data_IF_749735135712
#
_entry.id   IF_749735135712
#
_cell.length_a   1.000
_cell.length_b   1.000
_cell.length_c   1.000
_cell.angle_alpha   90.00
_cell.angle_beta   90.00
_cell.angle_gamma   90.00
#
_symmetry.space_group_name_H-M   'P 1'
#
loop_
_entity.id
_entity.type
_entity.pdbx_description
1 polymer ?
#
# COMPACT_ATOMS: atom_id res chain seq x y z
N UNK A 1 20.17 -16.94 10.16
CA UNK A 1 19.70 -15.30 9.65
C UNK A 1 18.92 -14.60 10.84
N UNK A 2 19.04 -13.18 10.49
CA UNK A 2 18.73 -12.14 11.51
C UNK A 2 17.03 -11.95 10.96
N UNK A 3 16.28 -11.88 11.87
CA UNK A 3 14.81 -11.12 11.51
C UNK A 3 14.06 -10.60 12.57
N UNK A 4 13.21 -9.86 12.16
CA UNK A 4 12.33 -9.39 13.59
C UNK A 4 11.39 -10.58 13.59
N UNK A 5 11.10 -10.08 15.19
CA UNK A 5 10.14 -10.99 15.65
C UNK A 5 9.21 -9.78 16.59
N UNK A 6 7.86 -10.33 16.42
CA UNK A 6 6.75 -9.01 17.53
C UNK A 6 6.92 -9.79 18.63
N UNK A 7 6.81 -8.78 19.57
CA UNK A 7 7.12 -8.84 20.89
C UNK A 7 5.96 -7.96 21.77
N UNK A 8 4.66 -8.26 21.63
CA UNK A 8 3.66 -7.23 22.49
C UNK A 8 3.55 -6.97 23.42
N UNK A 9 4.18 -7.68 24.41
CA UNK A 9 4.08 -7.68 25.72
C UNK A 9 5.74 -7.32 25.95
N UNK A 10 6.63 -6.94 25.60
CA UNK A 10 7.55 -6.81 25.52
C UNK A 10 8.09 -5.24 25.79
N UNK A 11 9.40 -4.21 26.45
CA UNK A 11 9.53 -3.04 25.79
C UNK A 11 9.11 -2.27 24.65
N UNK A 12 9.20 -2.83 23.65
CA UNK A 12 8.86 -2.45 22.30
C UNK A 12 8.20 -3.77 21.24
N UNK A 13 8.01 -3.08 20.46
CA UNK A 13 6.46 -4.02 19.96
C UNK A 13 7.63 -4.83 19.17
N UNK A 14 8.66 -4.95 18.90
CA UNK A 14 9.52 -5.66 17.77
C UNK A 14 10.46 -5.89 18.37
N UNK A 15 11.22 -7.17 18.63
CA UNK A 15 13.10 -7.53 18.52
C UNK A 15 13.57 -8.10 17.28
N UNK A 16 14.87 -7.99 17.08
CA UNK A 16 15.58 -9.09 16.38
C UNK A 16 16.06 -10.03 16.70
N UNK A 17 15.84 -11.19 16.18
CA UNK A 17 16.00 -12.39 16.96
C UNK A 17 16.82 -12.99 15.80
N UNK A 18 18.22 -14.70 15.76
CA UNK A 18 18.54 -15.31 15.42
C UNK A 18 17.29 -16.71 14.76
N UNK A 19 17.17 -16.60 13.36
CA UNK A 19 16.17 -17.85 13.32
C UNK A 19 16.84 -18.23 11.73
N UNK A 20 16.39 -19.52 11.57
CA UNK A 20 16.63 -20.59 10.45
C UNK A 20 16.42 -19.61 9.32
N UNK A 21 16.99 -19.86 7.96
CA UNK A 21 17.20 -19.52 7.07
C UNK A 21 15.45 -19.98 6.56
N UNK A 22 15.01 -19.33 5.65
CA UNK A 22 13.52 -19.99 5.30
C UNK A 22 14.07 -21.39 4.05
N UNK A 23 13.43 -22.28 3.91
CA UNK A 23 13.81 -22.87 2.79
C UNK A 23 12.21 -22.69 1.38
N UNK A 24 12.67 -22.21 0.48
CA UNK A 24 11.86 -22.14 -0.97
C UNK A 24 11.43 -23.27 -1.22
N UNK A 25 9.67 -23.20 -1.24
CA UNK A 25 9.22 -24.15 -2.59
C UNK A 25 9.21 -24.00 -3.66
N UNK A 26 8.63 -24.86 -4.64
CA UNK A 26 9.10 -25.04 -5.75
C UNK A 26 9.11 -23.94 -6.90
N UNK A 27 8.22 -22.87 -6.43
CA UNK A 27 7.67 -22.24 -7.20
C UNK A 27 7.53 -20.76 -6.18
N UNK A 28 8.95 -20.41 -5.61
CA UNK A 28 9.75 -19.66 -4.72
C UNK A 28 10.99 -19.62 -5.47
N UNK A 29 11.35 -17.92 -5.20
CA UNK A 29 12.71 -17.24 -5.30
C UNK A 29 13.31 -17.07 -3.88
N UNK A 30 13.91 -17.49 -3.31
CA UNK A 30 15.06 -16.38 -2.32
C UNK A 30 15.58 -15.62 -2.25
N UNK A 31 15.06 -14.27 -1.32
CA UNK A 31 15.61 -12.61 -1.94
C UNK A 31 16.64 -12.79 -0.61
N UNK A 32 17.96 -12.33 -1.15
CA UNK A 32 18.73 -11.64 0.09
C UNK A 32 18.14 -10.07 0.35
N UNK A 33 17.22 -9.39 1.00
CA UNK A 33 16.58 -8.30 1.47
C UNK A 33 17.19 -7.35 1.70
N UNK A 34 17.34 -6.09 0.97
CA UNK A 34 18.05 -5.12 0.82
C UNK A 34 17.13 -3.68 1.48
N UNK A 35 15.59 -3.99 1.76
CA UNK A 35 14.91 -3.23 1.93
C UNK A 35 13.65 -3.73 2.12
N UNK A 36 12.65 -3.32 3.08
CA UNK A 36 11.34 -3.50 2.90
C UNK A 36 10.48 -2.30 3.82
N UNK A 37 9.44 -2.32 3.35
CA UNK A 37 7.93 -1.80 3.51
C UNK A 37 7.54 -1.98 4.80
N UNK A 38 6.74 -0.47 5.55
CA UNK A 38 5.88 -0.90 6.68
C UNK A 38 4.80 -0.64 6.32
N UNK A 39 3.51 -1.61 7.00
CA UNK A 39 2.20 -1.00 5.92
C UNK A 39 1.40 -0.89 7.15
N UNK A 40 0.30 -0.36 7.30
CA UNK A 40 -0.49 0.06 9.03
C UNK A 40 -1.29 -1.23 9.30
N UNK A 41 -1.56 -2.30 8.07
CA UNK A 41 -1.98 -3.34 8.82
C UNK A 41 -1.10 -4.40 9.49
N UNK A 42 0.19 -3.85 9.28
CA UNK A 42 0.91 -4.83 10.22
C UNK A 42 0.76 -4.21 11.52
N UNK A 43 0.74 -3.25 11.89
CA UNK A 43 0.77 -2.69 13.47
C UNK A 43 -0.26 -3.36 14.30
N UNK A 44 -1.24 -3.36 13.51
CA UNK A 44 -2.73 -4.28 14.20
C UNK A 44 -2.23 -5.67 14.93
N UNK A 45 -0.62 -6.62 13.68
CA UNK A 45 -0.95 -7.58 14.21
C UNK A 45 0.33 -7.96 14.65
N UNK A 46 1.72 -6.85 14.57
CA UNK A 46 2.50 -7.02 15.59
C UNK A 46 2.29 -6.70 16.83
N UNK A 47 0.84 -5.95 17.35
CA UNK A 47 0.81 -5.19 18.52
C UNK A 47 -0.14 -6.89 18.94
N UNK A 48 -0.95 -7.64 18.41
CA UNK A 48 -1.88 -9.36 18.73
C UNK A 48 -0.59 -10.10 18.94
N UNK A 49 0.22 -10.53 17.99
CA UNK A 49 0.78 -11.69 17.91
C UNK A 49 2.20 -11.72 18.58
N UNK A 50 2.70 -12.66 19.32
CA UNK A 50 3.73 -13.32 20.31
C UNK A 50 4.84 -14.16 18.97
N UNK A 51 5.66 -13.98 19.24
CA UNK A 51 7.18 -15.01 18.32
C UNK A 51 6.41 -14.82 16.54
N UNK A 52 5.59 -13.57 16.27
CA UNK A 52 5.55 -14.01 14.55
C UNK A 52 6.80 -13.00 13.91
N UNK A 53 6.15 -13.34 12.83
CA UNK A 53 7.74 -13.17 11.94
C UNK A 53 6.72 -12.30 10.95
N UNK A 54 6.94 -10.98 11.14
CA UNK A 54 5.90 -9.70 10.39
C UNK A 54 7.01 -9.43 8.65
N UNK A 55 5.98 -8.85 7.80
CA UNK A 55 7.03 -8.23 7.05
C UNK A 55 6.32 -8.86 5.61
N UNK A 56 5.51 -7.80 4.61
CA UNK A 56 5.26 -8.17 3.37
C UNK A 56 5.89 -7.68 1.95
N UNK A 57 6.52 -6.57 2.16
CA UNK A 57 6.77 -5.26 1.02
C UNK A 57 8.33 -5.82 1.22
N UNK A 58 9.48 -6.06 0.21
CA UNK A 58 10.42 -6.75 0.07
C UNK A 58 10.90 -6.06 -1.30
N UNK A 59 12.33 -5.17 -1.25
CA UNK A 59 13.05 -4.99 -2.51
C UNK A 59 14.52 -6.39 -1.54
N UNK A 60 15.17 -6.75 -2.71
CA UNK A 60 16.48 -7.13 -2.79
C UNK A 60 16.77 -7.98 -3.70
N UNK A 61 17.80 -8.97 -3.56
CA UNK A 61 18.43 -9.62 -5.05
C UNK A 61 17.96 -11.17 -4.66
N UNK A 62 17.86 -11.81 -5.79
CA UNK A 62 17.36 -13.46 -5.56
C UNK A 62 18.91 -14.26 -5.81
N UNK A 63 18.95 -14.67 -4.21
CA UNK A 63 20.14 -15.27 -3.94
C UNK A 63 19.70 -17.26 -4.68
N UNK A 64 18.60 -17.34 -5.09
CA UNK A 64 18.41 -18.81 -5.14
C UNK A 64 16.60 -18.95 -5.87
N UNK A 65 16.94 -19.02 -7.10
CA UNK A 65 15.61 -19.05 -8.48
C UNK A 65 15.16 -20.27 -7.78
N UNK A 66 13.64 -20.01 -7.87
CA UNK A 66 12.37 -20.88 -8.16
C UNK A 66 12.59 -22.51 -8.89
N UNK A 67 12.75 -23.30 -8.18
CA UNK A 67 13.41 -24.63 -8.99
C UNK A 67 12.25 -25.35 -9.78
N UNK A 68 11.07 -24.71 -9.95
CA UNK A 68 10.63 -24.74 -11.46
C UNK A 68 10.78 -23.96 -12.72
N UNK A 69 11.75 -23.16 -12.54
CA UNK A 69 12.21 -22.35 -13.55
C UNK A 69 11.57 -21.19 -13.96
N UNK A 70 10.30 -20.42 -12.60
CA UNK A 70 9.68 -19.80 -13.11
C UNK A 70 10.50 -18.52 -12.64
N UNK A 71 9.95 -17.30 -12.71
CA UNK A 71 10.29 -15.49 -11.98
C UNK A 71 11.55 -15.36 -12.37
N UNK A 72 12.32 -14.75 -12.35
CA UNK A 72 13.20 -13.64 -11.69
C UNK A 72 14.79 -15.08 -11.44
N UNK A 73 16.07 -14.17 -12.37
CA UNK A 73 17.15 -15.50 -12.03
C UNK A 73 18.01 -14.91 -10.72
N UNK A 74 18.90 -15.57 -10.67
CA UNK A 74 20.01 -15.21 -9.40
C UNK A 74 20.79 -14.29 -9.91
N UNK A 75 21.02 -13.54 -9.06
CA UNK A 75 21.69 -11.72 -8.80
C UNK A 75 20.71 -10.68 -9.41
N UNK A 76 19.02 -11.12 -10.03
CA UNK A 76 18.26 -9.80 -10.51
C UNK A 76 17.89 -9.46 -8.96
N UNK A 77 17.90 -7.99 -9.56
CA UNK A 77 17.13 -6.82 -8.74
C UNK A 77 15.54 -7.22 -8.44
N UNK A 78 14.85 -7.19 -7.74
CA UNK A 78 13.70 -7.75 -7.60
C UNK A 78 13.08 -6.94 -6.01
N UNK A 79 11.50 -6.08 -6.73
CA UNK A 79 10.74 -5.97 -5.45
C UNK A 79 9.90 -7.24 -5.24
N UNK A 80 8.81 -7.72 -4.64
CA UNK A 80 8.16 -8.25 -4.04
C UNK A 80 7.42 -8.89 -3.07
N UNK A 81 5.92 -8.95 -3.36
CA UNK A 81 5.07 -9.14 -2.51
C UNK A 81 5.10 -10.19 -1.37
N UNK A 82 6.16 -10.41 -0.27
CA UNK A 82 6.08 -12.03 0.31
C UNK A 82 4.85 -12.34 1.29
N UNK A 83 4.47 -13.17 1.42
CA UNK A 83 2.96 -13.84 2.55
C UNK A 83 3.27 -12.84 3.99
N UNK A 84 4.16 -13.56 4.52
CA UNK A 84 5.29 -13.21 5.39
C UNK A 84 6.13 -13.09 6.18
N UNK A 85 7.13 -12.61 6.73
CA UNK A 85 8.70 -12.80 6.48
C UNK A 85 9.57 -12.03 6.44
N UNK A 86 8.95 -11.15 5.63
CA UNK A 86 10.05 -10.04 4.53
C UNK A 86 11.06 -9.01 6.10
N UNK A 87 10.26 -8.92 6.91
CA UNK A 87 11.35 -8.42 7.64
C UNK A 87 12.35 -8.84 8.26
N UNK A 88 13.12 -9.38 7.56
CA UNK A 88 14.57 -10.37 7.97
C UNK A 88 15.28 -10.19 6.61
N UNK A 89 16.91 -10.52 7.04
CA UNK A 89 18.07 -10.49 5.96
C UNK A 89 17.20 -11.29 4.70
N UNK A 90 16.88 -12.60 4.55
CA UNK A 90 16.19 -13.50 3.77
C UNK A 90 14.67 -13.65 4.09
N UNK A 91 14.33 -13.66 2.60
CA UNK A 91 12.84 -14.47 2.95
C UNK A 91 12.50 -15.05 1.43
N UNK A 92 11.77 -15.68 1.42
CA UNK A 92 10.65 -16.73 0.30
C UNK A 92 9.51 -15.50 -0.24
N UNK A 93 9.92 -15.69 -1.66
CA UNK A 93 8.71 -14.93 -1.99
C UNK A 93 8.30 -16.41 -3.66
N UNK A 94 6.43 -16.13 -3.68
CA UNK A 94 5.93 -16.90 -4.64
C UNK A 94 6.60 -16.08 -6.14
N UNK A 95 6.76 -16.55 -7.60
CA UNK A 95 7.67 -15.93 -8.82
C UNK A 95 6.23 -15.10 -9.09
N UNK A 96 5.15 -15.49 -8.77
CA UNK A 96 4.19 -14.76 -9.66
C UNK A 96 3.95 -13.35 -8.77
N UNK A 97 4.20 -13.08 -7.38
CA UNK A 97 4.02 -12.08 -6.90
C UNK A 97 6.13 -11.18 -7.08
N UNK A 98 6.36 -11.13 -7.59
CA UNK A 98 7.67 -10.55 -8.37
C UNK A 98 7.62 -9.97 -9.55
N UNK A 99 8.75 -8.85 -9.20
CA UNK A 99 9.02 -8.36 -10.47
C UNK A 99 10.23 -7.64 -10.26
N UNK A 100 11.10 -7.85 -11.40
CA UNK A 100 12.55 -7.78 -11.81
C UNK A 100 12.25 -5.89 -11.49
N UNK A 101 13.65 -5.17 -10.80
CA UNK A 101 13.53 -4.07 -10.43
C UNK A 101 14.35 -3.25 -11.88
N UNK A 102 13.66 -2.67 -13.00
CA UNK A 102 14.41 -1.62 -14.08
C UNK A 102 15.60 -0.66 -13.15
N UNK A 103 16.76 -0.49 -14.39
CA UNK A 103 17.73 0.16 -14.11
C UNK A 103 17.08 1.59 -13.72
N UNK A 104 17.63 2.10 -12.44
CA UNK A 104 17.62 3.28 -12.08
C UNK A 104 16.62 3.54 -10.47
N UNK A 105 16.14 2.16 -10.59
CA UNK A 105 14.96 2.19 -9.09
C UNK A 105 16.02 1.50 -7.65
N UNK A 106 16.27 2.84 -6.95
CA UNK A 106 16.83 2.08 -6.00
C UNK A 106 15.76 1.02 -4.54
N UNK A 107 16.37 -0.07 -4.16
CA UNK A 107 15.90 -0.50 -3.30
C UNK A 107 14.71 -0.16 -2.06
N UNK A 108 14.59 1.23 -2.43
CA UNK A 108 14.17 1.82 -1.27
C UNK A 108 12.73 2.16 -1.52
N UNK A 109 12.85 2.76 -2.53
CA UNK A 109 11.48 2.78 -3.39
C UNK A 109 10.68 1.73 -3.88
N UNK A 110 11.33 0.93 -4.54
CA UNK A 110 11.08 -0.69 -4.75
C UNK A 110 10.00 -1.08 -3.62
N UNK A 111 10.84 -1.19 -2.12
CA UNK A 111 10.08 -1.81 -1.54
C UNK A 111 8.82 -0.91 -0.99
N UNK A 112 8.51 0.06 -1.44
CA UNK A 112 7.44 0.70 -1.08
C UNK A 112 6.48 0.83 -1.80
N UNK A 113 6.24 0.18 -3.11
CA UNK A 113 5.45 -0.17 -3.85
C UNK A 113 4.39 -1.75 -3.65
N UNK A 114 5.11 -2.95 -3.20
CA UNK A 114 4.65 -4.02 -3.00
C UNK A 114 3.45 -4.27 -2.75
N UNK A 115 2.94 -3.90 -1.39
CA UNK A 115 1.65 -3.72 -0.60
C UNK A 115 0.49 -2.47 -1.01
N UNK A 116 1.45 -1.13 -1.08
CA UNK A 116 0.46 0.13 -1.21
C UNK A 116 -0.15 0.07 -2.90
N UNK A 117 0.84 0.00 -3.55
CA UNK A 117 0.82 -0.18 -5.35
C UNK A 117 0.04 -0.95 -5.80
N UNK A 118 0.36 -1.85 -5.32
CA UNK A 118 -0.74 -2.92 -5.89
C UNK A 118 -2.09 -3.14 -5.64
N UNK A 119 -2.18 -2.56 -4.40
CA UNK A 119 -3.40 -2.18 -4.07
C UNK A 119 -4.23 -0.75 -4.73
N UNK A 120 -3.04 0.19 -4.70
CA UNK A 120 -3.55 0.96 -5.49
C UNK A 120 -3.87 0.78 -7.12
N UNK A 121 -3.63 0.17 -7.90
CA UNK A 121 -3.47 -0.48 -9.00
C UNK A 121 -4.44 -1.28 -9.26
N UNK A 122 -5.17 -2.12 -8.33
CA UNK A 122 -5.89 -3.14 -8.35
C UNK A 122 -7.38 -2.17 -8.21
N UNK A 123 -7.46 -1.18 -6.98
CA UNK A 123 -8.47 0.01 -6.46
C UNK A 123 -8.88 0.67 -8.29
N UNK A 124 -8.14 1.14 -8.73
CA UNK A 124 -8.17 2.02 -9.91
C UNK A 124 -8.80 1.01 -11.22
N UNK A 125 -8.30 -0.26 -10.98
CA UNK A 125 -9.05 -1.25 -11.91
C UNK A 125 -9.99 -1.71 -12.02
N UNK A 126 -10.34 -2.12 -10.66
CA UNK A 126 -11.61 -2.41 -10.04
C UNK A 126 -13.02 -0.99 -9.99
N UNK A 127 -12.45 0.01 -10.18
CA UNK A 127 -12.92 1.29 -10.88
C UNK A 127 -13.70 1.79 -12.42
N UNK A 128 -12.93 0.58 -12.99
CA UNK A 128 -13.58 0.67 -14.52
C UNK A 128 -12.79 1.54 -15.13
N UNK A 129 -13.29 2.22 -16.00
CA UNK A 129 -12.95 2.88 -16.86
C UNK A 129 -12.96 4.72 -16.32
N UNK A 130 -11.74 5.21 -16.23
CA UNK A 130 -11.88 6.75 -14.91
C UNK A 130 -11.76 7.91 -16.01
N UNK A 131 -11.96 7.88 -17.44
CA UNK A 131 -11.66 8.80 -18.23
C UNK A 131 -13.25 9.71 -18.27
N UNK A 132 -12.88 10.40 -17.22
CA UNK A 132 -14.19 12.02 -17.62
C UNK A 132 -14.75 11.65 -15.99
N UNK A 133 -14.71 10.58 -15.28
CA UNK A 133 -14.86 10.02 -14.18
C UNK A 133 -14.54 10.83 -13.00
N UNK A 134 -15.54 11.36 -12.09
CA UNK A 134 -15.22 12.35 -11.00
C UNK A 134 -15.18 11.13 -10.10
N UNK A 135 -14.04 11.22 -9.14
CA UNK A 135 -12.91 10.23 -8.00
C UNK A 135 -12.65 11.11 -7.00
N UNK A 136 -13.31 10.64 -6.00
CA UNK A 136 -12.75 10.86 -4.66
C UNK A 136 -11.78 10.17 -3.73
N UNK A 137 -10.81 10.48 -3.70
CA UNK A 137 -9.60 9.55 -2.70
C UNK A 137 -9.93 10.18 -1.13
N UNK A 138 -10.16 9.32 -0.06
CA UNK A 138 -9.82 9.96 1.45
C UNK A 138 -8.35 9.05 1.52
N UNK A 139 -7.96 9.64 2.93
CA UNK A 139 -6.18 9.47 3.51
C UNK A 139 -5.14 9.07 1.97
N UNK A 140 -5.76 9.72 1.08
CA UNK A 140 -4.69 10.80 -0.16
C UNK A 140 -3.20 11.32 -0.11
N UNK A 141 -2.89 11.53 1.02
CA UNK A 141 -1.66 11.51 1.22
C UNK A 141 -0.80 10.21 2.31
N UNK A 142 -1.62 8.87 2.25
CA UNK A 142 -0.87 8.00 2.65
C UNK A 142 -0.66 7.08 1.60
N UNK A 143 0.26 5.78 2.02
CA UNK A 143 1.02 4.52 0.98
C UNK A 143 0.62 4.46 0.04
N UNK A 144 -1.19 4.07 -0.14
CA UNK A 144 -1.95 3.74 -1.31
C UNK A 144 -2.16 4.84 -1.97
N UNK A 145 -2.88 6.13 -1.16
CA UNK A 145 -3.74 6.70 -1.77
C UNK A 145 -2.76 8.19 -2.58
N UNK A 146 -1.78 8.24 -2.51
CA UNK A 146 -0.85 8.97 -3.44
C UNK A 146 -0.50 8.38 -4.49
N UNK A 147 -0.58 7.24 -4.16
CA UNK A 147 0.04 6.13 -5.63
C UNK A 147 -1.48 5.94 -6.55
N UNK A 148 -2.93 5.96 -5.82
CA UNK A 148 -3.60 5.68 -6.35
C UNK A 148 -4.68 7.20 -7.22
N UNK A 149 -4.04 8.18 -6.22
CA UNK A 149 -4.53 9.73 -7.45
C UNK A 149 -3.93 10.12 -8.14
N UNK A 150 -2.04 9.38 -8.64
CA UNK A 150 -1.89 9.68 -9.45
C UNK A 150 -2.15 8.52 -10.59
N UNK A 151 -2.38 7.58 -10.37
CA UNK A 151 -2.96 6.18 -11.24
C UNK A 151 -4.77 6.86 -11.86
N UNK A 152 -5.12 7.39 -11.03
CA UNK A 152 -6.73 7.92 -11.60
C UNK A 152 -6.47 8.82 -12.13
N UNK A 153 -5.68 10.19 -12.04
CA UNK A 153 -5.46 10.94 -13.13
C UNK A 153 -4.78 10.78 -14.26
N UNK A 154 -4.29 9.90 -14.17
CA UNK A 154 -3.51 8.91 -15.42
C UNK A 154 -4.16 8.76 -16.00
N UNK A 155 -5.47 8.02 -16.06
CA UNK A 155 -6.82 7.64 -16.18
C UNK A 155 -7.99 8.36 -16.66
N UNK A 156 -7.69 9.27 -17.00
CA UNK A 156 -8.71 10.59 -17.21
C UNK A 156 -9.36 11.11 -16.56
N UNK A 157 -9.49 10.89 -14.53
CA UNK A 157 -10.56 11.07 -13.93
C UNK A 157 -10.34 12.26 -12.99
N UNK A 158 -11.45 13.07 -13.02
CA UNK A 158 -11.88 14.42 -12.16
C UNK A 158 -11.39 13.89 -11.01
N UNK A 159 -9.43 13.99 -10.35
CA UNK A 159 -9.49 13.71 -8.78
C UNK A 159 -9.54 14.86 -7.75
N UNK A 160 -10.63 14.30 -6.95
CA UNK A 160 -10.25 15.21 -5.57
C UNK A 160 -10.09 14.31 -4.02
N UNK A 161 -8.75 14.89 -3.82
CA UNK A 161 -8.08 14.12 -2.65
C UNK A 161 -8.32 14.88 -1.02
N UNK A 162 -8.77 13.92 -0.62
CA UNK A 162 -8.73 14.55 1.04
C UNK A 162 -7.35 14.68 2.05
N UNK A 163 -6.82 15.55 2.03
CA UNK A 163 -5.62 15.47 2.72
C UNK A 163 -5.00 16.66 3.42
N UNK A 164 -4.28 16.95 4.54
CA UNK A 164 -4.12 18.21 5.33
C UNK A 164 -3.50 19.21 4.36
N UNK A 165 -3.86 20.47 4.60
CA UNK A 165 -3.19 21.31 3.88
C UNK A 165 -1.20 21.54 4.01
N UNK A 166 -0.84 20.92 5.14
CA UNK A 166 0.31 20.54 4.64
C UNK A 166 0.93 19.10 4.28
N UNK A 167 0.06 18.56 3.75
CA UNK A 167 0.28 17.39 2.41
C UNK A 167 -0.34 17.76 1.03
N UNK A 168 -0.75 18.62 0.82
CA UNK A 168 -1.70 19.22 -0.38
C UNK A 168 -0.69 19.18 -1.65
N UNK A 169 0.40 19.85 -1.50
CA UNK A 169 1.08 20.62 -2.81
C UNK A 169 1.57 18.82 -3.54
N UNK A 170 2.41 17.78 -3.16
CA UNK A 170 2.66 17.04 -3.53
C UNK A 170 0.98 16.61 -4.67
N UNK A 171 0.04 16.40 -3.82
CA UNK A 171 -1.68 15.92 -4.50
C UNK A 171 -1.55 16.67 -5.87
N UNK A 172 -1.87 18.11 -5.33
CA UNK A 172 -1.59 19.27 -6.42
C UNK A 172 -1.02 19.17 -7.37
N UNK A 173 -0.07 18.56 -7.47
CA UNK A 173 1.09 18.48 -8.33
C UNK A 173 0.95 17.02 -9.38
N UNK A 174 -0.09 16.29 -8.45
CA UNK A 174 -0.04 14.72 -9.35
C UNK A 174 -1.73 15.13 -10.35
N UNK A 175 -2.22 16.28 -10.03
CA UNK A 175 -3.61 16.70 -10.78
C UNK A 175 -4.71 16.72 -9.82
N UNK A 176 -4.11 15.96 -8.69
CA UNK A 176 -5.60 16.56 -7.90
C UNK A 176 -6.73 17.86 -7.44
N UNK A 177 -7.47 18.46 -7.65
CA UNK A 177 -8.33 19.12 -6.16
C UNK A 177 -7.86 18.37 -5.23
N UNK A 178 -7.13 18.80 -3.76
CA UNK A 178 -7.52 19.22 -2.62
C UNK A 178 -8.04 20.08 -1.48
N UNK A 179 -8.78 19.23 -0.62
CA UNK A 179 -9.36 19.66 -0.10
C UNK A 179 -8.99 18.93 1.32
N UNK A 180 -9.84 19.46 2.48
CA UNK A 180 -9.27 19.23 3.79
C UNK A 180 -10.21 18.35 4.81
N UNK A 181 -11.46 18.23 4.22
CA UNK A 181 -12.40 17.30 4.73
C UNK A 181 -13.41 17.09 3.86
N UNK A 182 -13.88 16.17 3.45
CA UNK A 182 -15.11 15.06 2.37
C UNK A 182 -15.84 16.23 2.65
N UNK A 183 -16.14 16.69 3.79
CA UNK A 183 -17.29 17.90 3.78
C UNK A 183 -17.22 19.22 3.26
N UNK A 184 -15.45 19.61 2.90
CA UNK A 184 -15.43 20.84 1.74
C UNK A 184 -15.37 20.39 0.63
N UNK A 185 -16.43 18.98 0.21
CA UNK A 185 -16.18 18.91 -1.32
C UNK A 185 -17.24 18.39 -1.90
N UNK A 186 -17.17 19.10 -3.53
CA UNK A 186 -18.71 19.39 -4.24
C UNK A 186 -18.83 17.95 -5.04
N UNK A 187 -19.65 17.13 -4.03
CA UNK A 187 -20.47 16.21 -5.55
C UNK A 187 -21.12 16.04 -5.69
N UNK A 188 -21.67 14.91 -7.00
CA UNK A 188 -21.44 13.53 -6.77
C UNK A 188 -20.04 13.15 -7.47
N UNK A 189 -19.78 12.31 -6.27
CA UNK A 189 -18.30 11.15 -6.98
C UNK A 189 -19.25 10.16 -7.92
N UNK A 190 -18.67 9.54 -8.56
CA UNK A 190 -18.82 8.46 -9.65
C UNK A 190 -18.13 7.57 -8.74
N UNK A 191 -16.81 7.43 -8.19
CA UNK A 191 -15.59 6.99 -7.66
C UNK A 191 -15.67 7.26 -6.32
N UNK A 192 -15.72 6.51 -5.09
CA UNK A 192 -14.94 6.94 -3.86
C UNK A 192 -13.73 5.76 -3.64
N UNK A 193 -12.75 5.95 -3.74
CA UNK A 193 -11.73 5.06 -2.63
C UNK A 193 -11.70 5.71 -1.38
N UNK A 194 -12.11 4.74 -0.90
CA UNK A 194 -12.04 5.16 1.13
C UNK A 194 -10.85 4.05 1.94
N UNK A 195 -10.62 4.96 2.73
CA UNK A 195 -9.41 4.32 3.52
C UNK A 195 -9.61 5.03 5.12
N UNK A 196 -10.20 6.19 5.60
CA UNK A 196 -10.21 6.86 6.21
C UNK A 196 -11.54 6.04 7.42
N UNK A 197 -12.31 5.86 7.07
CA UNK A 197 -13.64 5.21 8.19
C UNK A 197 -14.05 6.31 9.00
N UNK A 198 -14.77 6.02 9.41
CA UNK A 198 -15.66 6.94 10.71
C UNK A 198 -16.82 7.54 9.82
N UNK A 199 -16.36 8.86 10.47
CA UNK A 199 -17.15 9.96 9.99
C UNK A 199 -16.76 10.41 8.47
N UNK A 200 -15.71 10.44 7.90
CA UNK A 200 -15.33 10.74 6.49
C UNK A 200 -16.38 9.25 5.69
N UNK A 201 -16.02 8.22 5.97
CA UNK A 201 -17.07 7.54 5.22
C UNK A 201 -18.47 7.49 5.17
N UNK A 202 -18.80 8.09 6.03
CA UNK A 202 -19.96 8.70 6.57
C UNK A 202 -20.69 9.74 5.32
N UNK A 203 -19.86 10.86 5.53
CA UNK A 203 -19.71 11.84 5.09
C UNK A 203 -19.47 11.42 3.17
N UNK A 204 -18.51 10.52 2.71
CA UNK A 204 -18.26 10.25 1.08
C UNK A 204 -19.68 9.51 0.50
N UNK A 205 -20.30 8.74 1.42
CA UNK A 205 -21.38 7.96 1.55
C UNK A 205 -22.54 9.08 0.46
N UNK A 206 -22.66 10.40 1.47
CA UNK A 206 -23.15 11.34 0.77
C UNK A 206 -23.40 12.06 -0.48
N UNK A 207 -22.07 11.34 -0.61
CA UNK A 207 -21.58 12.43 -1.90
C UNK A 207 -21.79 11.58 -3.29
N UNK A 208 -21.71 10.20 -2.93
CA UNK A 208 -21.28 9.26 -4.16
C UNK A 208 -23.37 9.46 -5.39
N UNK A 209 -22.43 9.17 -6.58
CA UNK A 209 -23.26 9.52 -7.51
C UNK A 209 -23.98 8.65 -7.45
N UNK A 210 -25.89 8.24 -8.06
CA UNK A 210 -26.34 7.31 -8.42
C UNK A 210 -25.89 6.45 -8.94
N UNK A 211 -26.13 4.99 -9.11
CA UNK A 211 -25.70 4.10 -9.18
C UNK A 211 -23.53 4.27 -9.39
N UNK A 212 -23.32 4.87 -8.36
CA UNK A 212 -21.45 5.21 -8.25
C UNK A 212 -21.20 3.82 -7.53
N UNK A 213 -19.97 3.92 -7.18
CA UNK A 213 -19.31 3.08 -6.60
C UNK A 213 -18.08 3.11 -5.64
N UNK A 214 -18.56 2.99 -4.50
CA UNK A 214 -17.47 2.85 -3.10
C UNK A 214 -16.71 2.07 -2.73
N UNK A 215 -15.23 1.52 -2.58
CA UNK A 215 -14.19 0.58 -2.51
C UNK A 215 -13.72 0.80 -1.08
N UNK A 216 -13.98 0.39 -0.22
CA UNK A 216 -13.70 0.69 1.62
C UNK A 216 -12.22 -0.37 1.09
N UNK A 217 -10.84 0.12 1.57
CA UNK A 217 -9.62 -0.52 1.55
C UNK A 217 -9.32 -0.29 2.90
N UNK A 218 -9.46 0.50 4.07
CA UNK A 218 -9.18 0.66 4.97
C UNK A 218 -9.91 1.46 6.31
N UNK A 219 -9.59 1.56 7.57
CA UNK A 219 -10.69 2.53 8.87
C UNK A 219 -9.39 2.97 9.14
N UNK A 220 -8.75 4.03 8.75
CA UNK A 220 -7.30 4.40 9.43
C UNK A 220 -7.84 5.09 10.88
N UNK A 221 -9.10 5.88 10.64
CA UNK A 221 -10.13 6.43 12.27
C UNK A 221 -9.88 5.31 13.59
N UNK A 222 -10.26 4.18 12.66
CA UNK A 222 -10.60 3.15 13.78
C UNK A 222 -11.94 3.27 14.02
N UNK A 223 -12.61 4.50 14.00
CA UNK A 223 -14.04 4.51 14.22
C UNK A 223 -15.19 4.00 13.95
N UNK A 224 -16.25 3.37 14.24
CA UNK A 224 -17.60 2.60 13.63
C UNK A 224 -17.77 3.80 12.39
N UNK A 225 -18.21 3.27 11.30
CA UNK A 225 -19.49 4.06 10.40
C UNK A 225 -20.68 3.79 10.63
N UNK A 226 -21.68 4.79 10.39
CA UNK A 226 -23.19 4.42 10.24
C UNK A 226 -23.33 4.61 8.55
N UNK A 227 -24.30 3.66 8.47
CA UNK A 227 -25.23 3.34 7.42
C UNK A 227 -26.50 3.89 7.51
N UNK A 228 -26.97 5.11 7.29
CA UNK A 228 -28.78 5.76 7.80
C UNK A 228 -29.44 5.47 6.37
N UNK A 229 -30.06 4.56 6.32
CA UNK A 229 -31.32 4.66 5.03
C UNK A 229 -31.40 5.82 4.34
N UNK A 230 -31.88 6.43 5.12
CA UNK A 230 -32.88 8.24 4.73
C UNK A 230 -31.38 8.98 3.87
N UNK A 231 -29.96 8.20 4.06
CA UNK A 231 -28.87 9.33 3.46
C UNK A 231 -28.65 8.34 1.70
N UNK A 232 -29.32 7.20 1.97
CA UNK A 232 -29.52 6.60 0.14
C UNK A 232 -30.19 7.39 -0.59
N UNK A 233 -30.97 8.41 -0.45
CA UNK A 233 -31.75 9.14 -0.83
C UNK A 233 -31.32 9.75 -1.77
N UNK A 234 -31.27 9.79 -3.15
CA UNK A 234 -30.32 11.19 -4.30
C UNK A 234 -29.06 10.07 -4.16
N UNK A 235 -28.94 8.93 -3.81
CA UNK A 235 -27.45 7.88 -3.97
C UNK A 235 -28.08 6.79 -4.89
N UNK A 236 -29.15 6.39 -5.29
CA UNK A 236 -29.95 4.87 -5.53
C UNK A 236 -28.95 4.19 -6.41
N UNK A 237 -29.02 2.63 -6.03
CA UNK A 237 -28.15 1.76 -6.73
C UNK A 237 -26.73 2.01 -6.83
N UNK A 238 -25.97 2.82 -5.49
CA UNK A 238 -25.03 3.15 -5.36
C UNK A 238 -24.68 1.73 -4.76
N UNK A 239 -23.16 1.08 -5.06
CA UNK A 239 -22.57 0.07 -4.78
C UNK A 239 -21.44 0.50 -3.51
N UNK A 240 -21.37 -0.36 -2.35
CA UNK A 240 -20.40 -0.52 -1.46
C UNK A 240 -20.01 -1.44 -1.46
N UNK A 241 -18.67 -1.48 -1.63
CA UNK A 241 -17.59 -3.13 -1.17
C UNK A 241 -16.40 -2.70 -0.47
N UNK A 242 -15.75 -3.40 0.04
CA UNK A 242 -14.83 -3.97 0.73
C UNK A 242 -13.75 -4.17 0.02
N UNK A 243 -12.47 -3.52 -0.33
CA UNK A 243 -11.42 -4.53 -0.60
C UNK A 243 -10.50 -5.12 0.09
N UNK A 244 -9.77 -6.20 -0.59
CA UNK A 244 -9.18 -6.90 0.78
C UNK A 244 -8.36 -7.21 -0.40
N UNK A 245 -6.63 -6.96 -0.33
CA UNK A 245 -5.80 -7.08 -0.75
C UNK A 245 -5.38 -8.38 -1.13
N UNK A 246 -5.38 -9.62 -0.24
CA UNK A 246 -5.10 -10.81 -0.05
C UNK A 246 -6.01 -11.55 -1.35
N UNK A 247 -7.38 -11.10 -1.78
CA UNK A 247 -7.76 -11.79 -2.48
C UNK A 247 -7.22 -11.33 -4.22
N UNK A 248 -6.49 -10.54 -4.71
CA UNK A 248 -5.94 -9.84 -5.65
C UNK A 248 -4.02 -10.48 -5.71
N UNK A 249 -3.62 -11.17 -4.69
CA UNK A 249 -2.39 -11.50 -4.54
C UNK A 249 -2.06 -11.82 -6.18
N UNK A 250 -2.75 -12.68 -7.13
CA UNK A 250 -2.31 -13.60 -8.04
C UNK A 250 -1.90 -12.62 -9.42
N UNK A 251 -2.55 -11.39 -9.05
CA UNK A 251 -1.84 -10.72 -10.16
C UNK A 251 -0.65 -9.47 -9.53
N UNK A 252 -0.34 -9.86 -8.09
CA UNK A 252 0.53 -9.01 -7.99
C UNK A 252 1.99 -8.70 -8.57
N UNK A 253 2.76 -9.40 -8.93
CA UNK A 253 3.61 -9.72 -9.71
C UNK A 253 3.47 -8.55 -11.19
N UNK A 254 2.23 -8.48 -11.99
CA UNK A 254 2.18 -7.77 -12.93
C UNK A 254 2.39 -6.70 -13.43
N UNK A 255 1.19 -5.96 -11.83
CA UNK A 255 0.96 -4.85 -11.47
C UNK A 255 1.97 -4.21 -10.98
N UNK A 256 2.73 -5.09 -10.19
CA UNK A 256 4.30 -4.26 -9.40
C UNK A 256 5.18 -4.04 -10.71
N UNK A 257 5.05 -4.98 -11.59
CA UNK A 257 6.09 -4.62 -13.05
C UNK A 257 6.02 -3.11 -13.34
N UNK A 258 4.14 -2.99 -13.86
CA UNK A 258 3.95 -2.06 -14.58
C UNK A 258 4.35 -0.10 -13.28
N UNK A 259 4.08 -0.71 -12.17
CA UNK A 259 4.51 0.11 -10.96
C UNK A 259 5.95 1.16 -11.61
N UNK A 260 6.61 -0.29 -11.29
CA UNK A 260 8.23 -0.22 -11.75
C UNK A 260 8.65 0.84 -12.55
N UNK A 261 7.81 0.15 -13.90
CA UNK A 261 7.84 0.80 -15.10
C UNK A 261 7.51 2.26 -15.10
N UNK A 262 6.79 3.00 -14.27
CA UNK A 262 6.27 3.83 -14.23
C UNK A 262 7.36 4.84 -13.50
N UNK A 263 7.78 4.13 -12.70
CA UNK A 263 8.40 4.49 -11.21
C UNK A 263 9.67 5.06 -12.62
N UNK A 264 10.65 3.96 -13.21
CA UNK A 264 11.70 4.33 -13.90
C UNK A 264 11.28 5.01 -15.40
N UNK A 265 10.11 5.66 -15.58
CA UNK A 265 9.88 6.44 -16.57
C UNK A 265 9.51 7.72 -16.05
N UNK A 266 9.69 7.74 -14.75
CA UNK A 266 9.42 9.15 -13.89
C UNK A 266 7.86 9.74 -14.49
N UNK A 267 7.04 8.78 -14.32
CA UNK A 267 5.46 8.53 -14.40
C UNK A 267 4.53 9.12 -13.26
N UNK A 268 5.75 8.03 -12.31
CA UNK A 268 5.14 7.47 -10.71
C UNK A 268 5.55 8.21 -9.92
N UNK A 269 5.71 8.94 -9.16
CA UNK A 269 6.40 9.39 -7.97
C UNK A 269 5.76 8.11 -6.68
N UNK A 270 6.67 7.79 -5.37
CA UNK A 270 6.86 6.94 -5.14
C UNK A 270 7.07 8.04 -3.49
N UNK A 271 6.15 8.19 -2.71
CA UNK A 271 6.37 8.86 -1.31
C UNK A 271 7.18 8.14 -0.42
N UNK A 272 8.41 8.06 0.04
CA UNK A 272 9.07 7.46 0.86
C UNK A 272 9.35 8.62 2.15
N UNK A 273 8.63 8.72 3.11
CA UNK A 273 8.11 9.86 3.92
C UNK A 273 8.54 9.46 5.39
N UNK A 274 9.40 8.30 5.48
CA UNK A 274 10.04 7.78 6.88
C UNK A 274 11.27 6.75 5.73
N UNK A 275 12.68 6.70 5.76
CA UNK A 275 13.72 5.88 5.53
C UNK A 275 14.57 5.91 6.26
N UNK A 276 15.31 4.76 6.65
CA UNK A 276 15.96 4.77 8.24
C UNK A 276 16.50 3.08 8.50
N UNK A 277 17.97 2.78 8.58
CA UNK A 277 18.45 1.02 9.13
C UNK A 277 16.94 0.70 9.80
N UNK A 278 16.73 -0.34 9.43
CA UNK A 278 15.63 -1.73 10.36
C UNK A 278 15.79 -1.58 11.84
N UNK A 279 17.23 -0.95 12.44
CA UNK A 279 17.45 -0.94 13.77
C UNK A 279 16.58 -0.02 14.30
N UNK A 280 16.01 0.89 13.48
CA UNK A 280 14.84 1.96 13.65
C UNK A 280 13.76 1.90 13.42
N UNK A 281 13.52 0.61 13.53
CA UNK A 281 12.02 0.18 12.93
C UNK A 281 10.63 0.27 14.13
N UNK A 282 11.11 0.85 15.42
CA UNK A 282 10.04 1.07 16.29
C UNK A 282 9.41 2.68 16.44
N UNK A 283 10.69 3.15 15.77
CA UNK A 283 10.22 4.64 15.42
C UNK A 283 9.49 4.71 13.90
N UNK A 284 9.71 4.22 12.98
CA UNK A 284 8.85 3.64 11.95
C UNK A 284 7.61 3.18 12.42
N UNK A 285 7.16 2.03 13.40
CA UNK A 285 6.04 1.64 13.44
C UNK A 285 5.48 2.81 14.63
N UNK A 286 5.76 3.63 15.07
CA UNK A 286 5.71 4.73 16.45
C UNK A 286 4.88 6.08 15.38
N UNK A 287 5.83 6.42 14.09
CA UNK A 287 5.49 7.34 13.40
C UNK A 287 4.17 6.95 11.95
N UNK A 288 4.18 5.63 11.98
CA UNK A 288 2.92 5.38 11.19
C UNK A 288 1.83 5.24 12.28
N UNK A 289 1.65 5.19 13.36
CA UNK A 289 0.80 5.18 14.35
C UNK A 289 0.10 6.92 14.79
N UNK A 290 1.18 7.65 14.57
CA UNK A 290 1.13 9.59 14.97
C UNK A 290 0.83 9.96 13.78
N UNK A 291 0.82 9.46 12.61
CA UNK A 291 0.52 9.96 11.03
C UNK A 291 1.88 11.13 11.05
N UNK A 292 3.28 10.73 11.55
CA UNK A 292 4.20 11.89 11.68
C UNK A 292 4.23 11.98 10.13
N UNK A 293 4.48 11.00 8.92
CA UNK A 293 4.95 11.51 7.62
C UNK A 293 3.66 10.99 6.80
N UNK A 294 3.83 11.29 5.60
CA UNK A 294 2.91 11.21 4.81
C UNK A 294 3.58 9.92 3.88
N UNK A 295 2.81 9.01 2.88
CA UNK A 295 3.25 8.01 1.83
C UNK A 295 3.79 6.86 2.93
N UNK A 296 5.31 6.46 2.50
CA UNK A 296 5.01 4.98 3.15
C UNK A 296 6.15 5.08 3.84
N UNK A 297 7.21 4.39 5.12
CA UNK A 297 8.08 4.01 5.88
C UNK A 297 8.63 3.14 5.41
N UNK A 298 10.04 2.88 5.24
CA UNK A 298 10.71 2.01 4.37
C UNK A 298 12.23 1.75 5.36
N UNK A 299 13.07 0.53 5.69
CA UNK A 299 13.85 0.46 6.27
C UNK A 299 14.41 -0.30 5.52
N UNK A 300 15.71 -0.13 5.43
CA UNK A 300 17.23 -0.56 4.75
C UNK A 300 17.84 -1.54 5.96
N UNK A 301 18.36 -2.90 5.09
CA UNK A 301 18.93 -4.07 5.59
C UNK A 301 20.35 -3.63 5.41
N UNK A 302 21.35 -3.30 5.84
CA UNK A 302 22.27 -3.24 5.78
C UNK A 302 23.56 -4.32 5.56
#
# INVERSE_FOLDING_TARGET
MRAIVSTPNGPSFTDRREVPPPAPAASEALIAVRAFGVNRGELTLVARREDWQPGQDVAGEVIQPAADGTGPQAGERVAGLAEWHGWAEQTVVPTHRLAVLPDGVDFATAAALPMAGTTAANLVHEAGSLLGTRVLITGASGGVGHIAVQLAAHGGADVTAVASPARADPLRGYGARVVGDVEDTEGPFDVVLESAGGPALDAALARVAPGGLVLIFGNSSRAPSTLDFTTMFGHEEATIRSYFSARHEADAGRWLAMLLDLVAAGRLHVEVGYSASWDRLNDALQGLTDRAFAGKAVLTID
#
